data_IF_663965742862
#
_entry.id   IF_663965742862
#
_cell.length_a   1.000
_cell.length_b   1.000
_cell.length_c   1.000
_cell.angle_alpha   90.00
_cell.angle_beta   90.00
_cell.angle_gamma   90.00
#
_symmetry.space_group_name_H-M   'P 1'
#
loop_
_entity.id
_entity.type
_entity.pdbx_description
1 polymer ?
#
# COMPACT_ATOMS: atom_id res chain seq x y z
N UNK A 1 -40.83 -23.20 -5.72
CA UNK A 1 -39.87 -23.66 -5.16
C UNK A 1 -38.53 -22.32 -5.34
N UNK A 2 -38.67 -21.30 -4.57
CA UNK A 2 -38.07 -20.24 -4.29
C UNK A 2 -36.99 -20.32 -4.44
N UNK A 3 -35.91 -19.36 -5.14
CA UNK A 3 -34.56 -19.81 -5.57
C UNK A 3 -33.99 -19.39 -3.61
N UNK A 4 -32.97 -20.06 -3.47
CA UNK A 4 -32.26 -19.68 -2.66
C UNK A 4 -31.41 -18.46 -2.54
N UNK A 5 -31.77 -17.68 -1.48
CA UNK A 5 -31.51 -16.48 -1.27
C UNK A 5 -29.80 -16.47 -1.47
N UNK A 6 -29.33 -15.28 -2.62
CA UNK A 6 -28.16 -14.90 -3.06
C UNK A 6 -27.52 -14.73 -1.96
N UNK A 7 -26.40 -15.44 -1.22
CA UNK A 7 -25.76 -14.93 -0.36
C UNK A 7 -24.68 -14.09 -0.17
N UNK A 8 -25.30 -12.80 0.54
CA UNK A 8 -24.88 -11.30 0.31
C UNK A 8 -22.84 -11.63 0.33
N UNK A 9 -22.40 -11.10 -0.64
CA UNK A 9 -20.72 -11.06 -0.68
C UNK A 9 -20.78 -10.87 0.35
N UNK A 10 -19.55 -11.24 1.26
CA UNK A 10 -19.43 -11.57 2.53
C UNK A 10 -18.08 -9.95 2.23
N UNK A 11 -18.99 -8.78 2.68
CA UNK A 11 -18.16 -7.59 2.52
C UNK A 11 -16.77 -7.57 3.58
N UNK A 12 -15.60 -8.08 2.58
CA UNK A 12 -14.09 -8.06 2.92
C UNK A 12 -13.53 -6.71 3.06
N UNK A 13 -14.30 -5.63 2.73
CA UNK A 13 -13.89 -4.24 2.79
C UNK A 13 -14.48 -3.29 4.20
N UNK A 14 -16.01 -3.57 4.00
CA UNK A 14 -16.53 -2.91 4.68
C UNK A 14 -16.05 -2.18 6.13
N UNK A 15 -15.46 -3.30 7.10
CA UNK A 15 -14.84 -2.25 8.45
C UNK A 15 -13.62 -1.31 7.73
N UNK A 16 -12.94 -1.13 6.43
CA UNK A 16 -12.26 -0.12 6.47
C UNK A 16 -12.51 0.65 5.55
N UNK A 17 -13.73 0.40 5.13
CA UNK A 17 -14.65 1.46 4.29
C UNK A 17 -15.26 2.71 5.46
N UNK A 18 -15.64 1.95 6.56
CA UNK A 18 -16.21 3.03 7.43
C UNK A 18 -15.15 3.70 7.86
N UNK A 19 -14.17 3.04 8.49
CA UNK A 19 -12.73 4.12 8.63
C UNK A 19 -12.16 5.01 7.77
N UNK A 20 -12.17 4.53 6.43
CA UNK A 20 -12.31 5.33 5.58
C UNK A 20 -13.21 7.21 5.72
N UNK A 21 -14.33 6.60 6.22
CA UNK A 21 -15.53 7.25 5.90
C UNK A 21 -15.25 8.02 7.41
N UNK A 22 -15.35 7.81 8.07
CA UNK A 22 -14.60 8.67 9.85
C UNK A 22 -13.43 9.26 9.26
N UNK A 23 -12.30 8.59 8.91
CA UNK A 23 -11.19 9.41 8.88
C UNK A 23 -11.31 10.80 7.84
N UNK A 24 -13.02 10.79 6.86
CA UNK A 24 -12.97 11.94 6.18
C UNK A 24 -12.50 12.09 4.65
N UNK A 25 -11.89 10.73 4.57
CA UNK A 25 -11.33 10.31 3.32
C UNK A 25 -12.35 9.86 2.23
N UNK A 26 -13.45 9.87 2.45
CA UNK A 26 -14.34 9.28 1.25
C UNK A 26 -14.73 10.39 0.64
N UNK A 27 -14.68 10.19 -0.80
CA UNK A 27 -15.60 10.83 -1.98
C UNK A 27 -16.49 10.10 -2.69
N UNK A 28 -16.52 8.96 -2.12
CA UNK A 28 -17.30 8.21 -3.29
C UNK A 28 -18.52 8.00 -2.89
N UNK A 29 -18.81 8.33 -1.73
CA UNK A 29 -20.64 8.38 -1.54
C UNK A 29 -21.10 10.45 -1.49
N UNK A 30 -19.96 11.08 -1.66
CA UNK A 30 -20.38 12.47 -1.95
C UNK A 30 -21.05 12.84 -2.97
N UNK A 31 -19.90 12.09 -3.98
CA UNK A 31 -20.08 12.93 -5.32
C UNK A 31 -21.30 11.71 -6.70
N UNK A 32 -21.31 10.15 -6.02
CA UNK A 32 -22.59 9.43 -6.69
C UNK A 32 -23.67 9.90 -5.97
N UNK A 33 -23.85 10.27 -4.85
CA UNK A 33 -25.34 10.54 -3.79
C UNK A 33 -25.45 12.24 -4.45
N UNK A 34 -24.68 12.91 -4.70
CA UNK A 34 -24.59 14.65 -5.21
C UNK A 34 -26.03 14.41 -6.49
N UNK A 35 -25.36 13.16 -7.26
CA UNK A 35 -26.70 13.47 -8.79
C UNK A 35 -27.98 12.52 -8.60
N UNK A 36 -28.35 11.53 -7.10
CA UNK A 36 -29.23 10.70 -7.32
C UNK A 36 -29.76 10.74 -5.76
N UNK A 37 -29.23 11.54 -5.00
CA UNK A 37 -29.79 12.61 -3.44
C UNK A 37 -31.29 13.17 -3.74
N UNK A 38 -32.25 12.52 -3.84
CA UNK A 38 -33.56 13.76 -3.64
C UNK A 38 -33.36 14.04 -2.23
N UNK A 39 -32.60 14.14 -1.16
CA UNK A 39 -32.53 14.87 0.12
C UNK A 39 -31.86 15.38 0.39
N UNK A 40 -31.75 16.98 0.61
CA UNK A 40 -31.14 18.05 0.63
C UNK A 40 -29.49 17.44 2.37
N UNK A 41 -30.11 16.81 3.21
CA UNK A 41 -29.33 16.44 4.22
C UNK A 41 -28.05 15.26 3.96
N UNK A 42 -28.21 14.54 3.10
CA UNK A 42 -27.35 14.06 2.27
C UNK A 42 -26.16 14.51 1.51
N UNK A 43 -26.90 15.87 0.64
CA UNK A 43 -26.05 16.71 0.06
C UNK A 43 -25.22 18.06 0.78
N UNK A 44 -25.72 18.01 2.05
CA UNK A 44 -24.72 18.66 2.73
C UNK A 44 -23.69 17.82 3.41
N UNK A 45 -23.62 16.93 3.53
CA UNK A 45 -22.47 15.33 4.54
C UNK A 45 -21.62 15.36 2.93
N UNK A 46 -22.13 15.24 2.02
CA UNK A 46 -21.55 14.95 1.09
C UNK A 46 -20.49 16.23 0.50
N UNK A 47 -21.17 17.70 0.84
CA UNK A 47 -20.07 18.93 0.61
C UNK A 47 -19.41 19.06 1.88
N UNK A 48 -19.62 18.46 3.03
CA UNK A 48 -18.91 18.82 4.49
C UNK A 48 -17.52 17.36 4.37
N UNK A 49 -17.53 16.47 3.56
CA UNK A 49 -16.61 15.73 3.82
C UNK A 49 -15.80 15.39 2.40
N UNK A 50 -15.95 16.78 1.31
CA UNK A 50 -15.41 17.08 0.27
C UNK A 50 -14.40 17.81 0.52
N UNK A 51 -15.11 18.93 0.84
CA UNK A 51 -14.09 20.01 2.17
C UNK A 51 -13.15 19.79 3.02
N UNK A 52 -13.53 18.75 3.55
CA UNK A 52 -12.41 18.40 5.01
C UNK A 52 -11.59 17.63 3.93
N UNK A 53 -11.90 16.91 3.27
CA UNK A 53 -10.62 16.27 2.29
C UNK A 53 -10.05 17.18 1.44
N UNK A 54 -10.53 18.16 1.22
CA UNK A 54 -9.41 18.92 0.18
C UNK A 54 -8.93 19.72 1.41
N UNK A 55 -9.28 20.15 2.44
CA UNK A 55 -8.52 21.19 3.62
C UNK A 55 -7.52 20.47 3.92
N UNK A 56 -7.80 18.98 4.17
CA UNK A 56 -6.13 17.98 4.62
C UNK A 56 -5.79 17.60 4.10
N UNK A 57 -6.03 17.54 2.11
CA UNK A 57 -5.01 17.65 1.31
C UNK A 57 -4.03 18.65 1.41
N UNK A 58 -4.64 19.82 1.46
CA UNK A 58 -4.00 21.12 1.15
C UNK A 58 -2.68 20.94 2.17
N UNK A 59 -3.24 20.86 3.37
CA UNK A 59 -2.47 20.90 4.35
C UNK A 59 -1.10 20.25 4.56
N UNK A 60 -1.56 18.95 4.07
CA UNK A 60 -0.34 18.18 4.28
C UNK A 60 0.73 18.48 2.49
N UNK A 61 0.08 18.76 1.83
CA UNK A 61 0.81 19.21 0.49
C UNK A 61 1.58 20.21 1.36
N UNK A 62 0.97 21.41 1.98
CA UNK A 62 2.01 22.87 2.81
C UNK A 62 3.05 22.34 3.30
N UNK A 63 2.91 20.86 4.69
CA UNK A 63 4.38 20.50 5.23
C UNK A 63 5.13 20.28 4.32
N UNK A 64 4.95 18.97 3.10
CA UNK A 64 6.00 18.54 2.03
C UNK A 64 6.78 20.28 1.99
N UNK A 65 6.21 20.79 1.11
CA UNK A 65 6.52 22.12 0.60
C UNK A 65 7.39 23.22 2.30
N UNK A 66 7.02 22.74 3.10
CA UNK A 66 7.39 23.77 4.30
C UNK A 66 8.60 23.21 4.48
N UNK A 67 8.66 21.66 4.28
CA UNK A 67 9.86 20.80 4.40
C UNK A 67 10.70 21.21 3.73
N UNK A 68 10.90 21.16 2.36
CA UNK A 68 11.89 21.44 1.20
C UNK A 68 12.49 22.28 1.17
N UNK A 69 11.86 24.09 1.78
CA UNK A 69 12.56 24.92 1.94
C UNK A 69 13.37 25.32 2.99
N UNK A 70 13.08 24.61 4.04
CA UNK A 70 14.49 24.34 5.18
C UNK A 70 15.27 24.04 4.73
N UNK A 71 16.55 24.80 4.32
CA UNK A 71 18.07 24.51 4.10
C UNK A 71 18.75 24.15 4.96
N UNK A 72 19.79 22.89 4.77
CA UNK A 72 20.46 22.31 5.06
C UNK A 72 21.91 21.59 4.33
N UNK A 73 23.02 21.73 5.55
CA UNK A 73 24.23 21.43 4.84
C UNK A 73 24.47 20.06 4.65
N UNK A 74 24.44 19.42 3.02
CA UNK A 74 24.59 18.15 2.83
C UNK A 74 25.10 16.98 3.93
N UNK A 75 24.83 15.74 3.88
CA UNK A 75 25.64 14.76 4.92
C UNK A 75 25.68 15.44 6.53
N UNK A 76 24.73 16.20 6.53
CA UNK A 76 24.99 16.43 8.17
C UNK A 76 23.75 16.06 8.70
N UNK A 77 23.72 15.65 9.97
CA UNK A 77 22.42 15.60 10.84
C UNK A 77 21.50 15.88 10.57
N UNK A 78 21.19 17.30 10.14
CA UNK A 78 20.12 18.17 10.00
C UNK A 78 19.24 17.73 8.83
N UNK A 79 20.22 17.39 8.05
CA UNK A 79 20.40 17.35 6.60
C UNK A 79 19.50 15.74 6.61
N UNK A 80 19.79 14.80 7.25
CA UNK A 80 19.57 13.66 7.42
C UNK A 80 17.91 13.35 8.17
N UNK A 81 18.17 13.85 9.40
CA UNK A 81 16.97 14.46 10.19
C UNK A 81 15.06 15.56 8.87
N UNK A 82 15.79 15.67 8.12
CA UNK A 82 14.99 16.77 7.13
C UNK A 82 14.44 15.97 6.08
N UNK A 83 15.32 14.85 5.54
CA UNK A 83 14.73 13.94 4.60
C UNK A 83 13.90 13.10 5.18
N UNK A 84 14.47 12.34 6.55
CA UNK A 84 13.35 11.28 6.79
C UNK A 84 12.03 12.17 7.58
N UNK A 85 11.52 13.03 7.40
CA UNK A 85 10.19 14.23 7.74
C UNK A 85 10.19 14.32 6.63
N UNK A 86 10.65 14.54 5.33
CA UNK A 86 10.03 14.67 3.77
C UNK A 86 9.88 13.37 3.03
N UNK A 87 10.27 12.17 3.29
CA UNK A 87 10.02 11.27 2.99
C UNK A 87 8.44 10.50 3.43
N UNK A 88 8.40 10.28 4.91
CA UNK A 88 7.02 10.50 5.33
C UNK A 88 6.45 11.13 5.53
N UNK A 89 6.10 12.56 5.31
CA UNK A 89 5.16 13.37 4.79
C UNK A 89 4.85 13.42 3.56
N UNK A 90 5.79 13.35 2.25
CA UNK A 90 5.33 12.42 1.00
C UNK A 90 4.60 11.64 1.00
N UNK A 91 5.21 10.74 1.86
CA UNK A 91 4.44 9.28 1.82
C UNK A 91 2.54 9.41 2.35
N UNK A 92 2.79 9.90 3.18
CA UNK A 92 1.48 10.66 3.90
C UNK A 92 0.31 11.15 3.44
N UNK A 93 1.14 12.42 2.72
CA UNK A 93 0.43 12.82 1.46
C UNK A 93 -0.34 11.91 0.10
N UNK A 94 0.71 11.18 -0.47
CA UNK A 94 0.43 10.24 -1.35
C UNK A 94 -0.72 9.52 -0.76
N UNK A 95 -0.84 8.95 0.03
CA UNK A 95 -1.53 8.46 0.46
C UNK A 95 -3.19 8.36 0.91
N UNK A 96 -3.17 9.83 1.23
CA UNK A 96 -4.41 10.60 1.57
C UNK A 96 -5.06 11.32 -0.48
N UNK A 97 -4.15 11.39 -0.67
CA UNK A 97 -4.63 11.97 -2.38
C UNK A 97 -5.12 11.03 -2.98
N UNK A 98 -4.45 10.04 -2.70
CA UNK A 98 -4.61 8.39 -3.21
C UNK A 98 -6.11 7.41 -2.78
N UNK A 99 -6.24 7.69 -1.84
CA UNK A 99 -7.34 7.42 -0.68
C UNK A 99 -8.55 8.17 -1.67
N UNK A 100 -8.43 9.40 -1.40
CA UNK A 100 -9.76 10.19 -1.76
C UNK A 100 -9.47 10.01 -3.58
N UNK A 101 -8.71 9.78 -4.06
CA UNK A 101 -9.71 9.01 -5.71
C UNK A 101 -9.62 7.62 -6.09
N UNK A 102 -9.27 7.03 -5.05
CA UNK A 102 -9.75 5.51 -4.99
C UNK A 102 -11.76 5.55 -4.58
N UNK A 103 -11.53 6.38 -3.69
CA UNK A 103 -13.19 6.49 -3.17
C UNK A 103 -13.98 7.24 -4.18
N UNK A 104 -13.42 8.21 -4.20
CA UNK A 104 -14.21 9.21 -5.69
C UNK A 104 -14.69 8.46 -6.64
N UNK A 105 -13.57 7.09 -7.67
CA UNK A 105 -14.21 6.07 -7.94
C UNK A 105 -14.94 5.01 -8.14
N UNK A 106 -15.42 4.94 -6.73
CA UNK A 106 -15.86 3.73 -6.61
C UNK A 106 -15.46 2.34 -6.54
N UNK A 107 -13.53 2.76 -6.27
CA UNK A 107 -13.29 1.29 -6.72
C UNK A 107 -13.43 0.66 -5.56
N UNK A 108 -13.83 0.50 -4.33
CA UNK A 108 -14.27 -0.88 -3.32
C UNK A 108 -15.19 -1.66 -3.98
N UNK A 109 -16.03 -0.46 -4.68
CA UNK A 109 -17.58 -1.26 -4.83
C UNK A 109 -17.29 -1.76 -6.14
N UNK A 110 -16.41 -1.58 -6.82
CA UNK A 110 -15.93 -2.30 -8.17
C UNK A 110 -14.89 -3.54 -7.30
N UNK A 111 -14.60 -3.55 -6.96
CA UNK A 111 -13.60 -4.33 -6.32
C UNK A 111 -14.05 -5.71 -5.41
N UNK A 112 -14.97 -5.22 -4.73
CA UNK A 112 -16.01 -6.35 -4.27
C UNK A 112 -17.00 -7.02 -5.20
N UNK A 113 -17.42 -6.38 -6.17
CA UNK A 113 -18.09 -6.89 -7.10
C UNK A 113 -17.58 -8.23 -7.92
N UNK A 114 -15.80 -7.74 -8.39
CA UNK A 114 -15.67 -8.23 -9.23
C UNK A 114 -15.13 -9.97 -8.22
N UNK A 115 -14.71 -9.44 -7.15
CA UNK A 115 -14.91 -10.95 -6.40
C UNK A 115 -15.45 -11.40 -5.73
N UNK A 116 -16.99 -11.45 -5.53
CA UNK A 116 -18.36 -11.72 -6.15
C UNK A 116 -18.89 -12.42 -6.92
N UNK A 117 -18.27 -12.16 -8.15
CA UNK A 117 -18.35 -12.99 -9.80
C UNK A 117 -17.40 -14.10 -9.33
N UNK A 118 -16.38 -13.98 -8.45
CA UNK A 118 -14.97 -15.77 -8.21
C UNK A 118 -15.67 -16.43 -7.45
N UNK A 119 -15.50 -17.70 -7.81
CA UNK A 119 -15.96 -18.96 -6.30
C UNK A 119 -15.25 -18.27 -5.81
N UNK A 120 -15.55 -18.31 -4.49
CA UNK A 120 -14.88 -17.85 -3.11
C UNK A 120 -14.44 -19.11 -2.34
N UNK A 121 -12.99 -19.02 -2.06
CA UNK A 121 -12.68 -19.87 -0.96
C UNK A 121 -12.55 -19.78 -0.12
N UNK A 122 -12.71 -20.17 1.24
CA UNK A 122 -12.80 -19.45 2.34
C UNK A 122 -11.58 -18.89 2.60
N UNK A 123 -12.04 -17.43 3.44
CA UNK A 123 -11.20 -16.25 3.77
C UNK A 123 -9.78 -16.44 3.83
N UNK A 124 -8.32 -16.27 3.37
CA UNK A 124 -7.27 -16.31 3.74
C UNK A 124 -7.45 -15.75 5.41
N UNK A 125 -6.16 -15.56 6.37
CA UNK A 125 -6.00 -15.49 7.48
C UNK A 125 -5.60 -13.78 7.38
N UNK A 126 -5.25 -13.60 6.10
CA UNK A 126 -4.93 -12.28 5.67
C UNK A 126 -5.87 -10.92 6.65
N UNK A 127 -7.27 -11.13 6.80
CA UNK A 127 -7.88 -10.03 7.26
C UNK A 127 -7.18 -9.93 8.64
N UNK A 128 -6.99 -11.40 9.19
CA UNK A 128 -6.47 -11.24 10.62
C UNK A 128 -5.08 -10.25 10.59
N UNK A 129 -4.06 -11.11 9.68
CA UNK A 129 -2.85 -10.15 9.62
C UNK A 129 -2.94 -8.99 9.34
N UNK A 130 -4.18 -8.28 8.65
CA UNK A 130 -4.03 -7.02 8.40
C UNK A 130 -4.23 -6.14 9.53
N UNK A 131 -5.48 -6.70 10.46
CA UNK A 131 -5.90 -6.09 11.71
C UNK A 131 -5.17 -6.44 12.59
N UNK A 132 -3.99 -7.57 12.91
CA UNK A 132 -2.55 -7.56 13.84
C UNK A 132 -1.50 -6.20 13.26
N UNK A 133 -1.35 -6.17 12.23
CA UNK A 133 -0.78 -4.71 11.15
C UNK A 133 -1.25 -3.74 11.45
N UNK A 134 -2.44 -3.53 11.53
CA UNK A 134 -3.11 -2.54 11.92
C UNK A 134 -2.72 -1.91 13.51
N UNK A 135 -2.82 -2.72 13.80
CA UNK A 135 -2.85 -2.20 15.14
C UNK A 135 -1.04 -2.28 15.68
N UNK A 136 0.19 -2.85 15.11
CA UNK A 136 1.16 -2.49 15.33
C UNK A 136 1.61 -1.22 14.73
N UNK A 137 1.25 -0.61 13.70
CA UNK A 137 1.21 0.52 13.13
C UNK A 137 0.34 1.45 13.56
N UNK A 138 -0.18 1.68 13.69
CA UNK A 138 -1.06 2.40 14.96
C UNK A 138 -0.47 2.48 16.12
N UNK A 139 -0.04 1.63 17.53
CA UNK A 139 0.48 1.45 18.41
C UNK A 139 2.03 2.43 18.16
N UNK A 140 2.84 1.73 16.89
CA UNK A 140 4.37 2.24 16.86
C UNK A 140 4.32 3.67 16.43
N UNK A 141 3.29 4.54 15.57
CA UNK A 141 2.83 5.96 15.74
C UNK A 141 2.40 6.31 16.97
N UNK A 142 1.79 6.25 17.60
CA UNK A 142 1.69 6.18 18.59
C UNK A 142 2.54 6.63 20.03
N UNK A 143 3.05 5.37 19.87
CA UNK A 143 4.54 5.39 20.57
C UNK A 143 5.46 6.62 19.95
N UNK A 144 6.00 6.26 18.90
CA UNK A 144 6.29 7.66 18.50
C UNK A 144 5.86 9.22 18.89
N UNK A 145 4.78 9.69 18.37
CA UNK A 145 4.51 10.56 18.99
C UNK A 145 4.43 10.65 20.20
N UNK A 146 4.50 9.96 20.83
CA UNK A 146 4.33 10.00 22.59
C UNK A 146 5.64 10.40 23.02
N UNK A 147 6.78 9.35 22.36
CA UNK A 147 8.92 9.81 22.47
C UNK A 147 8.87 11.44 22.07
N UNK A 148 8.38 11.73 21.05
CA UNK A 148 8.37 12.92 20.43
C UNK A 148 7.82 13.88 21.51
N UNK A 149 6.79 13.75 21.78
CA UNK A 149 5.71 15.10 23.04
C UNK A 149 6.94 14.95 24.29
N UNK A 150 7.15 13.80 24.86
CA UNK A 150 8.21 13.49 26.00
C UNK A 150 9.29 14.38 25.80
N UNK A 151 10.16 14.25 24.42
CA UNK A 151 11.45 15.09 24.35
C UNK A 151 10.73 16.11 23.98
N UNK A 152 9.96 16.81 23.83
CA UNK A 152 9.33 17.96 23.34
C UNK A 152 9.70 19.06 24.40
N UNK A 153 8.98 18.47 26.03
CA UNK A 153 8.88 19.14 26.74
C UNK A 153 10.06 19.61 27.51
N UNK A 154 11.29 18.77 26.99
CA UNK A 154 12.49 19.60 27.18
C UNK A 154 12.74 20.78 26.75
N UNK A 155 11.99 21.36 25.48
CA UNK A 155 12.30 22.26 24.58
C UNK A 155 10.44 23.03 24.58
N UNK A 156 10.08 23.72 25.27
CA UNK A 156 8.90 24.34 25.39
C UNK A 156 8.53 25.60 24.13
N UNK A 157 8.18 24.76 23.45
CA UNK A 157 6.79 25.65 22.18
C UNK A 157 5.23 24.62 21.90
N UNK A 158 4.69 24.06 22.96
CA UNK A 158 3.37 24.26 22.76
C UNK A 158 2.78 25.36 22.47
N UNK A 159 1.89 25.75 21.52
CA UNK A 159 1.29 27.15 21.23
C UNK A 159 -0.02 26.75 22.69
N UNK A 160 0.31 27.83 22.79
CA UNK A 160 -0.75 28.49 23.88
C UNK A 160 -2.13 28.86 23.34
N UNK A 161 -3.43 28.01 24.14
CA UNK A 161 -4.59 28.56 23.89
C UNK A 161 -4.72 29.98 23.73
N UNK A 162 -5.37 30.35 22.33
CA UNK A 162 -5.51 32.19 22.48
C UNK A 162 -4.93 32.53 21.77
N UNK A 163 -3.91 32.06 21.21
CA UNK A 163 -2.87 32.94 19.94
C UNK A 163 -3.19 33.54 18.57
N UNK A 164 -3.05 34.34 17.99
CA UNK A 164 -3.65 34.24 16.42
C UNK A 164 -2.63 33.22 15.49
N UNK A 165 -3.65 32.62 14.68
CA UNK A 165 -2.46 31.84 13.59
C UNK A 165 -1.74 32.60 13.32
N UNK A 166 -1.02 32.54 13.02
CA UNK A 166 0.30 33.20 12.02
C UNK A 166 0.84 31.89 11.16
N UNK A 167 1.62 32.28 10.14
CA UNK A 167 2.71 30.59 9.43
C UNK A 167 3.79 30.92 10.55
N UNK A 168 4.10 31.64 11.40
CA UNK A 168 5.03 31.29 12.12
C UNK A 168 4.30 30.59 13.81
N UNK A 169 3.18 30.27 13.80
CA UNK A 169 2.88 29.15 14.88
C UNK A 169 1.70 28.50 14.10
N UNK A 170 2.18 28.08 12.94
CA UNK A 170 1.83 26.42 12.44
C UNK A 170 2.26 25.52 13.48
N UNK A 171 3.31 25.47 13.53
CA UNK A 171 3.79 24.47 14.52
C UNK A 171 2.76 23.90 15.78
N UNK A 172 2.03 24.25 16.39
CA UNK A 172 1.48 23.79 17.22
C UNK A 172 0.17 22.74 16.72
N UNK A 173 0.01 22.68 15.06
CA UNK A 173 -1.04 21.91 14.50
C UNK A 173 0.36 20.74 13.83
N UNK A 174 1.74 21.06 13.40
CA UNK A 174 2.73 19.67 13.42
C UNK A 174 2.26 18.57 14.09
N UNK A 175 1.98 18.03 15.35
CA UNK A 175 1.98 17.16 16.30
C UNK A 175 0.27 16.60 15.32
N UNK A 176 -0.44 16.94 15.17
CA UNK A 176 -1.92 16.78 14.56
C UNK A 176 -1.68 16.47 13.35
N UNK A 177 -1.06 17.12 12.14
CA UNK A 177 -0.77 16.82 11.11
C UNK A 177 0.15 15.63 11.03
N UNK A 178 1.10 15.40 11.67
CA UNK A 178 1.71 14.04 11.37
C UNK A 178 0.52 12.77 11.86
N UNK A 179 0.12 12.61 12.87
CA UNK A 179 -0.78 11.64 13.64
C UNK A 179 -1.73 11.66 12.13
N UNK A 180 -2.40 12.53 11.84
CA UNK A 180 -3.37 12.39 10.55
C UNK A 180 -2.45 11.58 9.49
N UNK A 181 -1.21 12.03 8.89
CA UNK A 181 -0.37 11.47 7.89
C UNK A 181 -0.08 9.66 8.13
N UNK A 182 -0.33 9.80 9.57
CA UNK A 182 0.41 8.39 10.06
C UNK A 182 -0.91 7.32 9.86
N UNK A 183 -2.10 7.73 10.39
CA UNK A 183 -3.69 6.98 9.97
C UNK A 183 -3.80 6.66 8.64
N UNK A 184 -3.32 7.69 7.71
CA UNK A 184 -3.89 7.81 6.25
C UNK A 184 -2.91 6.82 5.43
N UNK A 185 -1.06 6.88 6.13
CA UNK A 185 -0.28 6.50 5.58
C UNK A 185 -0.89 4.63 6.03
N UNK A 186 -1.20 4.13 7.03
CA UNK A 186 -1.87 2.63 7.39
C UNK A 186 -2.79 2.22 6.70
N UNK A 187 -3.64 3.33 6.55
CA UNK A 187 -5.29 2.56 6.28
C UNK A 187 -5.09 2.33 4.76
N UNK A 188 -4.37 3.56 4.44
CA UNK A 188 -3.94 2.94 2.50
C UNK A 188 -3.25 1.65 2.66
N UNK A 189 -2.01 1.56 3.31
CA UNK A 189 -1.16 0.57 3.18
C UNK A 189 -2.12 -0.80 3.45
N UNK A 190 -3.19 -0.92 4.16
CA UNK A 190 -3.90 -2.13 5.29
C UNK A 190 -4.93 -2.37 3.92
N UNK A 191 -5.31 -1.38 2.89
CA UNK A 191 -6.27 -1.37 1.86
C UNK A 191 -5.16 -2.10 0.67
N UNK A 192 -4.15 -2.01 0.41
CA UNK A 192 -3.45 -1.89 -0.19
C UNK A 192 -3.12 -3.60 -0.02
N UNK A 193 -2.54 -3.98 0.80
CA UNK A 193 -2.55 -5.43 1.12
C UNK A 193 -3.34 -6.47 1.23
N UNK A 194 -4.87 -5.62 1.41
CA UNK A 194 -6.00 -6.67 1.48
C UNK A 194 -6.36 -7.02 0.42
N UNK A 195 -6.42 -5.61 -0.88
CA UNK A 195 -6.82 -6.09 -2.31
C UNK A 195 -5.43 -7.21 -2.60
N UNK A 196 -4.18 -7.06 -2.86
CA UNK A 196 -3.27 -8.13 -3.25
C UNK A 196 -3.33 -9.34 -2.86
N UNK A 197 -3.77 -9.05 -0.77
CA UNK A 197 -3.70 -10.46 -0.74
C UNK A 197 -4.97 -11.64 -0.57
N UNK A 198 -6.17 -10.65 -1.47
CA UNK A 198 -7.29 -11.38 -1.93
C UNK A 198 -7.00 -11.61 -2.81
N UNK A 199 -6.50 -11.71 -3.87
CA UNK A 199 -6.00 -11.57 -5.46
C UNK A 199 -4.65 -12.90 -5.19
N UNK A 200 -4.14 -12.67 -4.63
CA UNK A 200 -3.17 -13.90 -4.05
C UNK A 200 -3.61 -15.04 -3.88
N UNK A 201 -4.79 -15.22 -2.48
CA UNK A 201 -5.46 -16.26 -2.21
C UNK A 201 -6.52 -16.94 -3.58
N UNK A 202 -7.10 -15.90 -4.18
CA UNK A 202 -7.35 -16.59 -5.47
C UNK A 202 -6.67 -17.07 -6.69
N UNK A 203 -5.55 -16.72 -6.95
CA UNK A 203 -4.33 -17.56 -7.83
C UNK A 203 -4.07 -18.39 -7.80
N UNK A 204 -4.03 -18.61 -5.91
CA UNK A 204 -3.15 -19.92 -5.04
C UNK A 204 -4.32 -21.13 -4.99
N UNK A 205 -5.64 -20.61 -4.87
CA UNK A 205 -6.50 -21.45 -5.29
C UNK A 205 -7.42 -22.26 -6.72
N UNK A 206 -6.63 -21.31 -7.41
CA UNK A 206 -6.82 -21.24 -8.89
C UNK A 206 -5.89 -22.42 -9.36
N UNK A 207 -4.25 -22.28 -9.20
CA UNK A 207 -3.35 -22.67 -8.97
C UNK A 207 -3.34 -24.55 -8.77
N UNK A 208 -4.26 -24.42 -7.84
CA UNK A 208 -4.53 -26.02 -6.88
C UNK A 208 -5.35 -26.65 -7.93
N UNK A 209 -6.37 -26.00 -7.79
CA UNK A 209 -7.75 -26.16 -9.34
C UNK A 209 -6.99 -26.52 -10.39
N UNK A 210 -6.23 -26.49 -11.24
CA UNK A 210 -5.52 -26.12 -12.45
C UNK A 210 -4.65 -27.16 -12.26
N UNK A 211 -3.63 -27.83 -11.15
CA UNK A 211 -2.53 -28.98 -11.41
C UNK A 211 -3.41 -30.04 -11.20
N UNK A 212 -4.37 -30.02 -10.19
CA UNK A 212 -5.63 -31.33 -9.98
C UNK A 212 -6.02 -31.17 -11.53
N UNK A 213 -6.75 -30.39 -12.44
CA UNK A 213 -7.04 -31.15 -13.60
C UNK A 213 -6.31 -31.31 -14.23
N UNK A 214 -4.85 -30.38 -14.29
CA UNK A 214 -3.92 -31.07 -15.16
C UNK A 214 -3.16 -32.39 -14.80
N UNK A 215 -2.97 -33.03 -14.04
CA UNK A 215 -2.78 -34.62 -13.32
C UNK A 215 -3.82 -35.81 -13.28
N UNK A 216 -5.01 -34.92 -13.38
CA UNK A 216 -6.16 -36.64 -13.22
C UNK A 216 -6.78 -36.86 -14.68
N UNK A 217 -7.00 -35.65 -15.46
CA UNK A 217 -7.18 -36.36 -17.16
C UNK A 217 -7.38 -35.66 -18.06
N UNK A 218 -6.67 -34.60 -17.92
CA UNK A 218 -6.23 -33.26 -18.73
C UNK A 218 -7.90 -33.18 -20.07
N UNK A 219 -8.61 -33.45 -19.45
CA UNK A 219 -10.22 -33.22 -19.68
C UNK A 219 -10.68 -31.57 -20.61
N UNK A 220 -10.67 -31.46 -21.94
CA UNK A 220 -10.98 -30.53 -22.90
C UNK A 220 -11.57 -29.27 -22.05
N UNK A 221 -13.20 -30.08 -21.58
CA UNK A 221 -14.02 -28.95 -21.08
C UNK A 221 -13.38 -28.41 -20.12
N UNK A 222 -13.05 -28.95 -19.00
CA UNK A 222 -12.11 -28.72 -18.06
C UNK A 222 -10.99 -27.49 -18.43
N UNK A 223 -10.13 -27.98 -19.17
CA UNK A 223 -9.03 -27.05 -19.74
C UNK A 223 -9.77 -25.73 -20.03
N UNK A 224 -10.76 -25.65 -21.03
CA UNK A 224 -11.54 -24.41 -21.22
C UNK A 224 -11.63 -23.57 -20.27
N UNK A 225 -12.45 -24.66 -19.28
CA UNK A 225 -13.26 -23.26 -18.54
C UNK A 225 -11.96 -22.90 -17.55
N UNK A 226 -11.02 -23.52 -16.91
CA UNK A 226 -9.45 -23.13 -16.63
C UNK A 226 -9.32 -21.73 -17.34
N UNK A 227 -8.85 -22.43 -18.72
CA UNK A 227 -8.48 -20.29 -19.61
C UNK A 227 -9.28 -19.68 -18.98
N UNK A 228 -10.55 -19.75 -19.21
CA UNK A 228 -11.71 -18.53 -19.00
C UNK A 228 -11.45 -18.07 -17.57
N UNK A 229 -11.58 -18.80 -16.49
CA UNK A 229 -10.96 -18.75 -15.02
C UNK A 229 -9.57 -17.88 -15.12
N UNK A 230 -8.58 -18.18 -15.37
CA UNK A 230 -7.43 -17.54 -15.68
C UNK A 230 -6.95 -16.31 -16.00
N UNK A 231 -7.93 -16.24 -17.49
CA UNK A 231 -8.63 -14.83 -18.11
C UNK A 231 -9.19 -14.16 -17.30
N UNK A 232 -10.20 -14.14 -16.60
CA UNK A 232 -11.05 -13.23 -15.41
C UNK A 232 -9.80 -12.91 -14.04
N UNK A 233 -9.78 -14.17 -13.75
CA UNK A 233 -8.36 -13.69 -12.74
C UNK A 233 -7.25 -12.82 -13.23
N UNK A 234 -6.61 -12.76 -14.33
CA UNK A 234 -5.99 -11.68 -15.42
C UNK A 234 -6.00 -10.58 -15.16
N UNK A 235 -7.58 -10.39 -15.26
CA UNK A 235 -8.26 -9.44 -15.24
C UNK A 235 -8.00 -8.31 -14.00
N UNK A 236 -8.63 -9.49 -13.08
CA UNK A 236 -8.36 -8.74 -11.65
C UNK A 236 -7.63 -8.03 -10.85
N UNK A 237 -6.79 -8.97 -11.01
CA UNK A 237 -4.97 -8.53 -10.80
C UNK A 237 -4.48 -7.59 -12.19
N UNK A 238 -5.01 -7.50 -13.00
CA UNK A 238 -4.55 -5.79 -13.82
C UNK A 238 -5.34 -4.73 -13.04
N UNK A 239 -6.63 -5.07 -13.06
CA UNK A 239 -7.69 -3.63 -12.44
C UNK A 239 -6.87 -3.94 -10.89
N UNK A 240 -6.87 -4.74 -10.54
CA UNK A 240 -5.70 -4.06 -8.96
C UNK A 240 -4.72 -3.61 -8.58
N UNK A 241 -3.86 -3.44 -9.58
CA UNK A 241 -2.54 -3.03 -9.80
C UNK A 241 -2.61 -1.83 -10.81
N UNK A 242 -4.27 -1.29 -11.80
CA UNK A 242 -3.92 -0.54 -12.37
C UNK A 242 -4.90 0.69 -11.18
N UNK A 243 -5.56 0.28 -9.86
CA UNK A 243 -5.91 0.60 -8.79
C UNK A 243 -5.45 1.21 -8.07
N UNK A 244 -4.20 0.39 -7.83
CA UNK A 244 -3.14 0.36 -6.32
C UNK A 244 -1.73 0.96 -6.83
N UNK A 245 -1.65 0.86 -7.41
CA UNK A 245 0.26 0.75 -8.34
C UNK A 245 0.84 1.98 -8.17
N UNK A 246 -0.23 2.66 -8.52
CA UNK A 246 0.48 4.25 -8.31
C UNK A 246 0.99 4.80 -6.79
N UNK A 247 0.16 4.18 -5.93
CA UNK A 247 0.43 4.10 -4.63
C UNK A 247 1.53 4.10 -4.15
N UNK A 248 1.75 2.48 -5.01
CA UNK A 248 2.63 1.30 -4.33
C UNK A 248 4.18 2.16 -4.86
N UNK A 249 3.80 3.09 -5.85
CA UNK A 249 5.16 3.84 -6.34
C UNK A 249 5.33 4.93 -5.89
N UNK A 250 4.92 6.02 -5.65
CA UNK A 250 4.65 7.58 -4.46
C UNK A 250 5.31 6.66 -3.38
N UNK A 251 4.33 6.42 -2.55
CA UNK A 251 4.70 5.99 -1.10
C UNK A 251 5.95 4.90 -0.99
N UNK A 252 6.35 4.12 -2.03
CA UNK A 252 7.26 3.31 -1.79
C UNK A 252 8.60 4.09 -1.63
N UNK A 253 8.46 4.88 -2.65
CA UNK A 253 9.58 6.02 -2.74
C UNK A 253 9.53 7.18 -1.40
N UNK A 254 8.88 7.32 -0.67
CA UNK A 254 8.83 8.27 0.44
C UNK A 254 9.46 7.40 1.50
N UNK A 255 8.85 5.80 1.41
CA UNK A 255 9.20 5.47 2.86
C UNK A 255 10.50 4.68 2.08
N UNK A 256 11.38 4.30 1.11
CA UNK A 256 12.45 3.87 0.91
C UNK A 256 13.44 5.33 1.17
N UNK A 257 13.10 6.76 0.67
CA UNK A 257 14.19 7.90 1.37
C UNK A 257 14.41 7.72 2.52
N UNK A 258 13.11 7.79 3.34
CA UNK A 258 13.18 7.92 4.72
C UNK A 258 13.92 6.59 5.72
N UNK A 259 13.40 5.51 5.02
CA UNK A 259 14.22 4.22 5.64
C UNK A 259 15.90 4.32 5.30
N UNK A 260 16.44 4.60 4.60
CA UNK A 260 17.65 4.77 4.24
C UNK A 260 18.47 5.62 4.96
N UNK A 261 17.79 6.91 5.05
CA UNK A 261 18.34 8.17 5.96
C UNK A 261 18.23 8.18 7.82
N UNK A 262 16.93 7.30 7.86
CA UNK A 262 16.85 6.66 9.39
C UNK A 262 18.13 5.21 9.72
N UNK A 263 18.84 5.13 8.71
CA UNK A 263 19.64 4.03 8.98
C UNK A 263 21.13 4.66 9.05
N UNK A 264 21.40 5.88 7.88
CA UNK A 264 22.19 6.62 8.15
C UNK A 264 22.25 7.02 9.55
N UNK A 265 21.11 8.01 9.61
CA UNK A 265 21.71 8.44 11.12
C UNK A 265 21.67 7.58 12.54
N UNK A 266 21.22 6.58 12.32
CA UNK A 266 21.37 4.99 13.91
C UNK A 266 22.87 4.86 13.31
N UNK A 267 23.47 4.48 11.93
CA UNK A 267 24.60 4.21 12.19
C UNK A 267 25.90 5.23 12.37
N UNK A 268 25.68 6.68 11.39
CA UNK A 268 26.37 7.26 11.40
C UNK A 268 26.58 8.68 12.38
N UNK A 269 25.56 9.30 13.07
CA UNK A 269 25.05 10.00 13.95
C UNK A 269 24.56 8.94 15.51
N UNK A 270 24.95 8.30 15.51
CA UNK A 270 24.50 7.51 17.14
C UNK A 270 24.89 8.15 18.14
N UNK A 271 26.12 8.36 18.17
CA UNK A 271 26.70 9.55 19.08
C UNK A 271 26.22 10.31 19.79
N UNK A 272 25.24 11.30 19.02
CA UNK A 272 25.10 12.64 19.18
C UNK A 272 23.57 12.12 19.23
N UNK A 273 23.11 11.55 19.76
CA UNK A 273 21.35 11.23 19.80
C UNK A 273 21.45 10.45 21.22
N UNK A 274 20.35 11.33 21.64
CA UNK A 274 19.74 10.64 23.22
C UNK A 274 19.10 9.42 22.68
N UNK A 275 19.31 8.60 24.04
CA UNK A 275 18.43 7.22 23.99
C UNK A 275 17.08 7.38 23.50
N UNK A 276 16.03 8.62 23.42
CA UNK A 276 14.56 8.64 23.38
C UNK A 276 14.91 8.67 21.71
N UNK A 277 15.72 9.11 21.07
CA UNK A 277 16.22 9.38 19.99
C UNK A 277 16.42 7.88 19.27
N UNK A 278 17.26 7.30 19.84
CA UNK A 278 17.30 6.80 19.07
C UNK A 278 16.24 5.19 19.22
N UNK A 279 15.76 5.03 20.09
CA UNK A 279 14.52 4.53 20.21
C UNK A 279 13.48 5.10 18.92
N UNK A 280 12.82 6.23 18.94
CA UNK A 280 12.37 7.05 17.69
C UNK A 280 12.89 5.93 16.46
N UNK A 281 14.04 6.38 16.07
CA UNK A 281 15.32 6.42 15.11
C UNK A 281 14.48 4.07 14.60
N UNK A 282 14.75 3.80 15.35
CA UNK A 282 15.04 2.13 15.52
C UNK A 282 13.11 2.12 15.32
N UNK A 283 12.15 2.58 16.26
CA UNK A 283 10.80 2.63 15.41
C UNK A 283 10.53 3.18 14.25
N UNK A 284 11.45 4.08 13.53
CA UNK A 284 11.04 4.55 12.15
C UNK A 284 11.64 3.53 10.99
N UNK A 285 13.04 2.48 11.49
CA UNK A 285 13.41 2.04 10.22
C UNK A 285 12.66 1.19 10.09
N UNK A 286 11.56 0.58 11.31
CA UNK A 286 11.41 -0.86 11.43
C UNK A 286 9.69 -0.31 10.82
N UNK A 287 9.13 0.56 10.94
CA UNK A 287 8.17 1.10 10.19
C UNK A 287 8.11 1.41 8.69
N UNK A 288 9.10 1.89 8.28
CA UNK A 288 9.75 1.94 6.81
C UNK A 288 9.67 0.37 6.37
N UNK A 289 10.18 -0.16 7.38
CA UNK A 289 10.69 -1.19 6.68
C UNK A 289 9.70 -2.07 5.97
N UNK A 290 8.71 -2.58 7.13
CA UNK A 290 7.23 -3.16 7.11
C UNK A 290 6.80 -2.18 6.08
N UNK A 291 6.33 -1.28 5.84
CA UNK A 291 6.04 -0.59 4.78
C UNK A 291 6.56 -0.93 3.56
N UNK A 292 8.23 -1.00 3.16
CA UNK A 292 8.42 -1.20 2.02
C UNK A 292 8.31 -2.74 1.80
N UNK A 293 8.32 -3.59 2.72
CA UNK A 293 8.44 -4.96 2.98
C UNK A 293 6.65 -5.04 2.13
N UNK A 294 5.41 -4.73 2.40
CA UNK A 294 4.40 -5.18 1.84
C UNK A 294 4.47 -4.57 0.46
N UNK A 295 4.26 -3.05 0.20
CA UNK A 295 4.69 -2.49 -0.59
C UNK A 295 5.16 -3.49 -2.16
N UNK A 296 7.02 -3.90 -1.88
CA UNK A 296 7.14 -4.79 -2.63
C UNK A 296 6.31 -6.08 -2.94
N UNK A 297 6.56 -6.56 -1.50
CA UNK A 297 6.36 -8.34 -1.84
C UNK A 297 5.09 -8.70 -1.96
N UNK A 298 3.64 -7.79 -1.96
CA UNK A 298 2.16 -7.94 -2.12
C UNK A 298 2.12 -8.52 -3.55
N UNK A 299 2.66 -7.67 -4.57
CA UNK A 299 2.62 -7.76 -5.63
C UNK A 299 3.61 -8.83 -6.74
N UNK A 300 4.60 -9.28 -5.94
CA UNK A 300 5.87 -9.83 -5.96
C UNK A 300 5.28 -11.40 -5.94
N UNK A 301 4.39 -11.02 -5.31
CA UNK A 301 3.67 -12.54 -4.76
C UNK A 301 2.35 -12.79 -5.71
N UNK A 302 2.14 -12.20 -6.12
CA UNK A 302 1.03 -11.94 -7.30
C UNK A 302 1.76 -12.33 -8.74
N UNK A 303 2.52 -11.78 -8.92
CA UNK A 303 3.37 -11.96 -10.33
C UNK A 303 4.14 -13.74 -10.46
N UNK A 304 4.25 -13.98 -9.01
CA UNK A 304 4.78 -15.69 -8.58
C UNK A 304 3.53 -16.61 -9.06
N UNK A 305 2.58 -16.00 -8.62
CA UNK A 305 1.25 -17.50 -8.48
C UNK A 305 0.97 -16.91 -10.29
N UNK A 306 0.80 -16.14 -10.91
CA UNK A 306 0.86 -16.07 -12.51
C UNK A 306 1.72 -16.62 -13.00
N UNK A 307 2.84 -16.77 -12.76
CA UNK A 307 4.02 -17.54 -13.57
C UNK A 307 3.93 -19.01 -13.26
N UNK A 308 3.52 -19.11 -11.79
CA UNK A 308 2.99 -20.45 -11.75
C UNK A 308 1.90 -20.85 -12.48
N UNK A 309 0.60 -20.37 -12.53
CA UNK A 309 0.04 -20.77 -13.72
C UNK A 309 0.36 -21.43 -15.20
N UNK A 310 1.44 -20.61 -15.28
CA UNK A 310 2.41 -20.97 -16.79
C UNK A 310 2.72 -22.02 -16.56
N UNK A 311 3.62 -22.49 -15.61
CA UNK A 311 4.26 -23.06 -15.33
C UNK A 311 3.84 -24.75 -14.90
N UNK A 312 2.90 -24.60 -14.91
CA UNK A 312 2.11 -25.64 -14.79
C UNK A 312 1.09 -26.47 -15.70
N UNK A 313 0.96 -25.59 -16.66
CA UNK A 313 0.62 -25.83 -17.89
C UNK A 313 1.64 -26.54 -18.77
N UNK A 314 3.09 -25.49 -18.98
CA UNK A 314 4.16 -25.75 -19.31
C UNK A 314 4.53 -27.45 -19.16
N UNK A 315 4.90 -27.50 -17.75
CA UNK A 315 4.70 -29.22 -17.50
C UNK A 315 3.88 -29.84 -17.62
N UNK A 316 2.75 -30.31 -17.92
CA UNK A 316 1.09 -30.66 -18.40
C UNK A 316 1.95 -31.81 -19.41
N UNK A 317 0.97 -32.93 -19.37
CA UNK A 317 0.95 -34.10 -20.00
C UNK A 317 0.57 -33.30 -21.77
N UNK A 318 0.12 -32.61 -21.44
CA UNK A 318 -0.92 -31.79 -22.33
C UNK A 318 -0.41 -32.10 -23.98
N UNK A 319 1.20 -31.75 -23.63
CA UNK A 319 2.75 -30.98 -24.80
C UNK A 319 2.89 -32.57 -25.27
N UNK A 320 2.68 -33.60 -24.33
CA UNK A 320 3.17 -35.07 -24.73
C UNK A 320 2.02 -35.76 -25.66
N UNK A 321 1.35 -35.15 -25.52
CA UNK A 321 -0.39 -35.97 -26.16
C UNK A 321 -0.65 -35.00 -27.80
N UNK A 322 0.00 -33.63 -27.75
CA UNK A 322 -0.02 -33.21 -28.86
C UNK A 322 -1.72 -33.45 -29.42
N UNK A 323 -2.41 -32.73 -28.69
CA UNK A 323 -3.72 -32.71 -28.81
C UNK A 323 -4.18 -31.25 -29.55
N UNK A 324 -4.43 -31.55 -30.61
CA UNK A 324 -4.74 -30.29 -31.66
C UNK A 324 -5.53 -29.54 -31.32
N UNK A 325 -6.61 -29.61 -30.27
CA UNK A 325 -7.61 -28.96 -29.80
C UNK A 325 -6.82 -28.12 -28.37
N UNK A 326 -6.06 -28.99 -27.60
CA UNK A 326 -5.99 -28.57 -26.82
C UNK A 326 -4.82 -27.42 -26.30
N UNK A 327 -3.61 -28.14 -27.49
CA UNK A 327 -2.70 -27.11 -28.03
C UNK A 327 -2.38 -25.57 -27.32
N UNK A 328 -3.91 -25.29 -28.97
CA UNK A 328 -3.93 -23.81 -28.64
C UNK A 328 -4.14 -22.89 -27.75
N UNK A 329 -5.16 -23.53 -26.80
CA UNK A 329 -5.96 -23.50 -25.33
C UNK A 329 -4.49 -22.95 -24.51
N UNK A 330 -3.57 -24.14 -24.28
CA UNK A 330 -2.40 -24.28 -23.79
C UNK A 330 -1.55 -22.97 -23.77
N UNK A 331 -1.08 -22.80 -25.22
CA UNK A 331 -0.05 -21.95 -25.29
C UNK A 331 -0.82 -20.46 -25.44
N UNK A 332 -1.93 -20.15 -25.67
CA UNK A 332 -2.71 -18.77 -24.97
C UNK A 332 -2.74 -18.66 -23.19
N UNK A 333 -2.62 -19.50 -22.63
CA UNK A 333 -2.59 -19.51 -21.11
C UNK A 333 -1.26 -18.91 -20.82
N UNK A 334 -0.17 -19.65 -21.34
CA UNK A 334 1.17 -19.79 -21.23
C UNK A 334 1.56 -18.10 -21.68
N UNK A 335 1.52 -17.59 -22.58
CA UNK A 335 1.58 -16.21 -23.27
C UNK A 335 0.78 -15.39 -22.65
N UNK A 336 -0.50 -15.51 -21.95
CA UNK A 336 -1.05 -14.80 -21.48
C UNK A 336 -0.57 -14.14 -20.31
N UNK A 337 0.24 -15.74 -19.40
CA UNK A 337 0.37 -14.86 -17.97
C UNK A 337 2.15 -14.37 -18.23
N UNK A 338 2.77 -14.93 -19.50
CA UNK A 338 4.11 -14.48 -19.72
C UNK A 338 4.28 -13.11 -20.12
N UNK A 339 2.86 -12.86 -20.48
CA UNK A 339 2.90 -11.00 -20.97
C UNK A 339 3.20 -9.75 -20.14
N UNK A 340 4.10 -9.02 -20.91
CA UNK A 340 4.36 -8.29 -19.81
C UNK A 340 3.80 -7.03 -18.86
N UNK A 341 2.17 -6.94 -19.49
CA UNK A 341 0.72 -6.17 -19.09
C UNK A 341 0.63 -6.83 -18.29
N UNK A 342 0.77 -7.94 -17.83
CA UNK A 342 0.42 -8.64 -16.70
C UNK A 342 1.19 -8.62 -15.45
N UNK A 343 2.83 -8.45 -15.52
CA UNK A 343 3.71 -7.84 -14.85
C UNK A 343 3.72 -6.93 -14.23
N UNK A 344 3.30 -7.03 -12.79
CA UNK A 344 3.58 -5.99 -11.84
C UNK A 344 4.71 -5.47 -11.72
N UNK A 345 4.98 -3.87 -12.04
CA UNK A 345 6.01 -3.55 -11.44
C UNK A 345 6.08 -1.95 -10.52
N UNK A 346 7.33 -2.22 -9.71
CA UNK A 346 7.36 -0.98 -8.96
C UNK A 346 8.39 0.10 -9.12
N UNK A 347 7.88 1.61 -9.21
CA UNK A 347 8.86 2.44 -9.59
C UNK A 347 8.70 2.38 -11.42
N UNK A 348 7.98 1.77 -11.94
CA UNK A 348 7.81 1.90 -13.70
C UNK A 348 9.01 1.37 -13.93
N UNK A 349 9.85 0.42 -13.45
CA UNK A 349 11.61 0.17 -13.96
C UNK A 349 11.53 -1.50 -13.40
N UNK A 350 11.46 -1.37 -11.93
CA UNK A 350 11.48 -2.59 -11.24
C UNK A 350 10.56 -3.73 -11.49
N UNK A 351 10.86 -4.63 -12.45
CA UNK A 351 9.81 -5.71 -12.47
C UNK A 351 10.09 -6.21 -11.32
N UNK A 352 9.04 -6.85 -10.61
CA UNK A 352 8.89 -7.26 -8.84
C UNK A 352 8.62 -9.35 -9.02
N UNK A 353 9.78 -9.37 -8.80
CA UNK A 353 9.39 -11.00 -8.10
C UNK A 353 10.03 -11.27 -6.69
N UNK A 354 10.03 -12.28 -6.08
CA UNK A 354 10.52 -11.66 -4.74
C UNK A 354 11.78 -12.01 -4.50
N UNK A 355 12.61 -12.50 -5.35
CA UNK A 355 14.25 -12.44 -5.77
C UNK A 355 14.69 -10.91 -5.43
N UNK A 356 14.33 -10.26 -7.07
CA UNK A 356 13.98 -8.60 -6.47
C UNK A 356 13.52 -8.03 -5.42
N UNK A 357 12.78 -8.23 -4.92
CA UNK A 357 12.21 -7.57 -3.92
C UNK A 357 13.00 -7.87 -2.68
N UNK A 358 13.08 -8.96 -2.45
CA UNK A 358 14.57 -9.13 -1.31
C UNK A 358 15.97 -8.44 -1.41
N UNK A 359 16.13 -8.64 -3.05
CA UNK A 359 17.48 -8.00 -3.59
C UNK A 359 17.34 -6.07 -3.01
N UNK A 360 15.77 -5.50 -3.26
CA UNK A 360 15.88 -4.23 -3.01
C UNK A 360 15.88 -4.12 -1.63
N UNK A 361 15.16 -5.05 -0.82
CA UNK A 361 15.40 -4.93 0.57
C UNK A 361 16.87 -5.35 1.16
N UNK A 362 16.99 -6.21 0.57
CA UNK A 362 19.08 -6.21 1.37
C UNK A 362 19.98 -5.00 0.80
N UNK A 363 19.48 -4.39 -0.38
CA UNK A 363 20.30 -2.87 -0.79
C UNK A 363 20.26 -2.16 -0.17
N UNK A 364 18.55 -1.38 0.66
CA UNK A 364 18.24 -0.99 1.24
C UNK A 364 18.92 -0.72 2.96
N UNK A 365 19.25 -1.79 3.27
CA UNK A 365 20.49 -2.13 4.12
C UNK A 365 21.72 -1.45 4.47
N UNK A 366 22.36 -1.55 3.22
CA UNK A 366 23.57 -1.38 2.94
C UNK A 366 23.95 0.42 2.14
N UNK A 367 22.58 0.51 1.77
CA UNK A 367 22.81 2.22 1.26
C UNK A 367 22.68 3.37 2.36
N UNK A 368 22.11 2.89 3.29
CA UNK A 368 22.18 3.76 4.57
C UNK A 368 23.71 3.51 4.96
N UNK A 369 24.53 2.50 5.46
CA UNK A 369 25.54 2.32 5.89
C UNK A 369 26.63 3.67 4.93
N UNK A 370 26.29 3.11 3.34
CA UNK A 370 27.46 3.53 2.73
C UNK A 370 27.38 5.43 2.86
N UNK A 371 25.78 5.77 2.84
CA UNK A 371 25.56 7.09 3.10
C UNK A 371 26.42 7.63 4.37
N UNK A 372 25.89 6.81 5.51
CA UNK A 372 26.85 6.61 7.12
C UNK A 372 28.54 7.67 6.81
N UNK A 373 29.18 5.99 5.97
CA UNK A 373 30.37 6.37 5.66
C UNK A 373 30.83 7.49 5.06
N UNK A 374 30.11 7.81 3.58
CA UNK A 374 30.25 9.03 3.03
C UNK A 374 30.09 10.22 4.03
N UNK A 375 29.40 10.20 5.05
CA UNK A 375 29.15 10.87 5.70
C UNK A 375 29.99 11.87 7.11
N UNK A 376 31.14 10.91 7.32
CA UNK A 376 31.95 10.54 7.61
C UNK A 376 33.33 10.61 7.27
N UNK A 377 33.23 10.44 6.03
CA UNK A 377 34.60 11.49 5.55
C UNK A 377 34.30 12.73 4.97
N UNK A 378 33.12 13.45 4.72
CA UNK A 378 32.23 14.53 4.45
C UNK A 378 32.64 15.66 5.81
N UNK A 379 33.18 15.04 6.79
CA UNK A 379 32.96 15.80 7.98
C UNK A 379 33.79 16.43 8.44
N UNK A 380 35.16 16.29 7.59
CA UNK A 380 36.46 17.34 7.67
C UNK A 380 36.76 17.81 6.55
#
# INVERSE_FOLDING_TARGET
MGEPPVARPARFFASFQLLVKVCGLDLGNSILDWKSAKERGTKCQAIFFSITTATIVVILIMEVISIIQQESKTFTLPWFLLNVKLGLAIHGAASAIYMAIITCQGAFVQLEQRYAALPTPAPPNTQKKAIGLAFMFIFTICLMLVIVALAADDTSKWVKAGSPVSFDNLWGADPFVRIISGIFSTLSTIIFMLAFGATAGQLRFFNKELRGVLDEDCNYDRIVLMSEKQRELLSLSRFVYRTFGRLANVAALGAFIAHVDAMAINVGFRSFLTRGEIAEMIGLLIMTGVLLGILLQTPATVNELIQESADHVLHSAIWLNKDARLFPIATNMIERARAPEHKMQCLRFLRLNTETAHAVMFSLLFFGNILAILAALFAK
#
